data_IF_539146202464
#
_entry.id   IF_539146202464
#
_cell.length_a   1.000
_cell.length_b   1.000
_cell.length_c   1.000
_cell.angle_alpha   90.00
_cell.angle_beta   90.00
_cell.angle_gamma   90.00
#
_symmetry.space_group_name_H-M   'P 1'
#
loop_
_entity.id
_entity.type
_entity.pdbx_description
1 polymer ?
#
# COMPACT_ATOMS: atom_id res chain seq x y z
N UNK A 1 -4.57 14.85 -18.42
CA UNK A 1 -4.25 13.95 -17.09
C UNK A 1 -5.69 13.32 -16.94
N UNK A 2 -6.25 12.34 -17.91
CA UNK A 2 -7.17 11.32 -17.84
C UNK A 2 -6.84 9.83 -17.90
N UNK A 3 -5.77 9.16 -17.61
CA UNK A 3 -5.35 7.64 -17.55
C UNK A 3 -4.80 7.23 -16.34
N UNK A 4 -5.42 8.04 -15.45
CA UNK A 4 -4.97 7.00 -14.40
C UNK A 4 -6.39 6.35 -13.45
N UNK A 5 -6.76 4.76 -13.49
CA UNK A 5 -7.86 4.56 -13.05
C UNK A 5 -8.34 4.40 -11.39
N UNK A 6 -9.44 4.30 -11.37
CA UNK A 6 -9.72 4.65 -10.04
C UNK A 6 -8.31 3.98 -8.89
N UNK A 7 -8.22 4.80 -8.28
CA UNK A 7 -6.98 4.17 -7.11
C UNK A 7 -7.64 3.77 -5.67
N UNK A 8 -7.76 2.43 -5.27
CA UNK A 8 -8.04 1.77 -4.27
C UNK A 8 -6.44 1.82 -2.81
N UNK A 9 -7.03 2.61 -2.09
CA UNK A 9 -5.80 2.17 -0.62
C UNK A 9 -6.34 1.32 0.30
N UNK A 10 -5.83 0.49 0.59
CA UNK A 10 -6.13 -0.26 1.60
C UNK A 10 -5.10 -0.14 2.59
N UNK A 11 -5.75 0.49 3.89
CA UNK A 11 -4.98 0.43 5.37
C UNK A 11 -5.71 -0.20 6.83
N UNK A 12 -4.23 -0.03 7.78
CA UNK A 12 -5.39 -0.53 9.38
C UNK A 12 -4.95 1.23 9.83
N UNK A 13 -5.42 0.94 11.23
CA UNK A 13 -5.03 1.59 11.64
C UNK A 13 -3.36 2.33 12.29
N UNK A 14 -2.87 0.94 12.63
CA UNK A 14 -1.24 1.39 12.91
C UNK A 14 -0.49 2.09 11.59
N UNK A 15 -0.59 1.52 10.53
CA UNK A 15 -0.25 2.19 9.33
C UNK A 15 -0.07 3.45 9.27
N UNK A 16 -1.29 4.37 10.08
CA UNK A 16 -1.78 4.89 9.80
C UNK A 16 -0.79 6.47 10.40
N UNK A 17 -0.60 5.96 11.98
CA UNK A 17 0.09 6.69 13.34
C UNK A 17 1.07 7.28 12.92
N UNK A 18 2.34 6.57 12.31
CA UNK A 18 3.44 7.36 11.73
C UNK A 18 3.38 8.31 10.91
N UNK A 19 3.43 9.82 11.00
CA UNK A 19 3.39 10.74 10.04
C UNK A 19 4.57 10.31 8.79
N UNK A 20 3.99 10.73 7.70
CA UNK A 20 5.51 10.77 6.53
C UNK A 20 6.38 12.45 6.11
N UNK A 21 7.09 11.86 5.34
CA UNK A 21 7.89 13.14 4.94
C UNK A 21 6.48 13.91 4.08
N UNK A 22 6.50 15.33 3.96
CA UNK A 22 5.73 15.97 3.01
C UNK A 22 6.10 15.77 1.92
N UNK A 23 4.63 15.55 1.09
CA UNK A 23 5.02 15.73 -0.61
C UNK A 23 5.67 16.30 -1.38
N UNK A 24 5.68 17.83 -1.34
CA UNK A 24 6.88 18.91 -1.43
C UNK A 24 8.17 18.05 -1.28
N UNK A 25 8.44 18.07 0.09
CA UNK A 25 9.98 17.42 0.23
C UNK A 25 10.02 16.43 -0.35
N UNK A 26 9.43 14.91 -0.38
CA UNK A 26 9.73 13.74 -1.12
C UNK A 26 9.76 14.38 -2.69
N UNK A 27 9.09 15.13 -3.36
CA UNK A 27 9.60 16.05 -4.69
C UNK A 27 10.84 16.67 -4.62
N UNK A 28 11.29 17.00 -3.49
CA UNK A 28 12.30 17.90 -3.23
C UNK A 28 13.63 17.12 -3.81
N UNK A 29 13.71 15.81 -2.75
CA UNK A 29 14.61 15.21 -2.23
C UNK A 29 14.51 13.81 -3.28
N UNK A 30 13.99 13.83 -4.89
CA UNK A 30 13.33 12.79 -5.49
C UNK A 30 14.10 13.04 -6.75
N UNK A 31 15.17 11.74 -7.58
CA UNK A 31 15.31 12.37 -9.38
C UNK A 31 14.55 11.72 -9.43
N UNK A 32 13.94 12.11 -10.43
CA UNK A 32 13.32 11.08 -11.96
C UNK A 32 13.87 11.24 -12.84
N UNK A 33 14.17 10.37 -13.47
CA UNK A 33 14.95 10.27 -14.60
C UNK A 33 14.25 9.25 -15.59
N UNK A 34 15.14 9.28 -16.86
CA UNK A 34 13.90 8.70 -18.00
C UNK A 34 14.84 8.77 -18.94
N UNK A 35 14.48 7.74 -20.14
CA UNK A 35 15.35 7.72 -21.67
C UNK A 35 15.01 8.95 -22.08
N UNK A 36 16.43 9.20 -22.78
CA UNK A 36 16.52 10.07 -23.54
C UNK A 36 16.72 11.83 -22.86
N UNK A 37 16.56 11.82 -21.22
CA UNK A 37 16.47 12.78 -20.88
C UNK A 37 18.35 13.49 -20.45
N UNK A 38 18.14 14.35 -20.74
CA UNK A 38 19.54 15.57 -20.68
C UNK A 38 19.99 15.59 -19.17
N UNK A 39 20.89 14.90 -18.67
CA UNK A 39 21.35 14.88 -17.24
C UNK A 39 22.46 14.24 -17.27
N UNK A 40 23.55 14.54 -16.64
CA UNK A 40 25.14 14.65 -16.65
C UNK A 40 25.00 13.92 -15.28
N UNK A 41 26.03 12.74 -15.07
CA UNK A 41 26.68 11.96 -14.25
C UNK A 41 27.09 12.87 -12.75
N UNK A 42 27.75 13.59 -13.04
CA UNK A 42 28.06 14.05 -12.23
C UNK A 42 26.92 14.72 -11.36
N UNK A 43 25.89 15.73 -11.83
CA UNK A 43 24.92 15.72 -11.55
C UNK A 43 24.24 14.94 -10.25
N UNK A 44 23.76 13.63 -10.67
CA UNK A 44 23.43 12.37 -10.35
C UNK A 44 24.54 12.11 -9.14
N UNK A 45 25.57 12.58 -9.36
CA UNK A 45 26.70 11.54 -8.18
C UNK A 45 26.17 12.90 -6.57
N UNK A 46 25.83 14.28 -7.50
CA UNK A 46 26.25 15.08 -6.21
C UNK A 46 25.05 15.46 -5.77
N UNK A 47 23.77 14.74 -6.16
CA UNK A 47 22.77 14.52 -5.70
C UNK A 47 22.05 13.32 -4.31
N UNK A 48 22.95 12.47 -4.84
CA UNK A 48 22.87 11.17 -4.03
C UNK A 48 23.60 10.77 -2.96
N UNK A 49 25.03 11.68 -3.23
CA UNK A 49 25.83 12.05 -2.39
C UNK A 49 25.29 12.83 -1.03
N UNK A 50 24.56 13.88 -1.29
CA UNK A 50 23.86 14.91 -0.66
C UNK A 50 22.88 14.14 0.40
N UNK A 51 22.55 12.84 0.20
CA UNK A 51 21.25 12.03 0.31
C UNK A 51 22.40 10.59 1.22
N UNK A 52 23.70 10.75 1.98
CA UNK A 52 24.53 10.07 1.70
C UNK A 52 24.20 8.23 1.23
N UNK A 53 24.19 8.48 0.26
CA UNK A 53 24.28 7.03 -0.70
C UNK A 53 25.64 6.52 -0.29
N UNK A 54 25.92 5.11 -0.25
CA UNK A 54 27.62 4.92 -0.33
C UNK A 54 27.85 4.16 -1.98
N UNK A 55 29.35 4.97 -1.83
CA UNK A 55 29.84 4.87 -3.16
C UNK A 55 30.48 3.63 -3.03
N UNK A 56 30.33 2.51 -3.83
CA UNK A 56 30.66 1.08 -4.19
C UNK A 56 31.32 0.43 -4.88
N UNK A 57 32.03 -0.28 -5.39
CA UNK A 57 32.17 -0.97 -6.34
C UNK A 57 31.20 -1.36 -7.17
N UNK A 58 30.43 -2.51 -6.18
CA UNK A 58 29.48 -3.00 -6.90
C UNK A 58 28.06 -3.09 -5.99
N UNK A 59 27.05 -2.45 -6.40
CA UNK A 59 25.67 -2.41 -5.39
C UNK A 59 25.27 -3.74 -5.18
N UNK A 60 25.04 -3.95 -3.76
CA UNK A 60 24.36 -4.88 -3.11
C UNK A 60 22.94 -4.72 -2.13
N UNK A 61 22.90 -3.55 -1.88
CA UNK A 61 21.83 -3.12 -1.04
C UNK A 61 21.41 -1.76 -1.26
N UNK A 62 19.88 -1.48 -0.61
CA UNK A 62 19.56 -0.08 -0.74
C UNK A 62 20.17 1.25 -0.49
N UNK A 63 20.38 2.64 -1.30
CA UNK A 63 21.37 3.63 -0.31
C UNK A 63 22.48 3.32 -1.39
N UNK A 64 23.02 2.29 -1.99
CA UNK A 64 24.34 1.87 -2.66
C UNK A 64 24.17 2.43 -3.84
N UNK A 65 25.53 3.19 -4.42
CA UNK A 65 25.47 3.18 -6.01
C UNK A 65 26.99 3.13 -6.08
N UNK A 66 27.46 2.79 -8.10
CA UNK A 66 28.70 3.05 -8.56
C UNK A 66 28.90 3.79 -9.76
N UNK A 67 29.76 4.43 -10.19
CA UNK A 67 29.95 4.70 -11.58
C UNK A 67 31.02 4.11 -12.15
N UNK A 68 30.85 3.62 -13.61
CA UNK A 68 31.50 3.08 -14.50
C UNK A 68 31.62 3.47 -15.75
N UNK A 69 32.35 4.29 -16.01
CA UNK A 69 32.92 5.50 -17.15
C UNK A 69 30.87 5.79 -17.57
N UNK A 70 30.51 5.65 -18.56
CA UNK A 70 29.07 6.08 -18.54
C UNK A 70 27.94 5.47 -18.12
N UNK A 71 28.32 4.17 -17.27
CA UNK A 71 27.09 3.48 -16.19
C UNK A 71 27.31 3.76 -14.84
N UNK A 72 25.77 4.35 -14.29
CA UNK A 72 25.46 3.99 -13.29
C UNK A 72 24.45 2.89 -12.68
N UNK A 73 25.02 2.56 -11.86
CA UNK A 73 23.99 1.24 -10.83
C UNK A 73 24.11 1.79 -9.54
N UNK A 74 22.36 1.71 -9.08
CA UNK A 74 21.84 2.57 -8.04
C UNK A 74 20.75 1.46 -7.61
N UNK A 75 20.49 2.04 -5.95
CA UNK A 75 19.50 0.76 -5.10
C UNK A 75 19.19 1.93 -4.58
N UNK A 76 17.56 2.64 -4.89
CA UNK A 76 16.91 3.59 -4.10
C UNK A 76 16.07 2.44 -3.20
N UNK A 77 16.03 3.44 -1.85
CA UNK A 77 15.32 2.91 -1.03
C UNK A 77 13.68 2.71 -1.32
N UNK A 78 13.26 3.02 -2.29
CA UNK A 78 11.79 3.03 -2.66
C UNK A 78 11.55 1.83 -3.38
N UNK A 79 12.72 1.13 -3.69
CA UNK A 79 12.47 -0.33 -5.02
C UNK A 79 13.04 -1.83 -4.20
N UNK A 80 12.49 -2.43 -5.18
CA UNK A 80 12.60 -3.75 -4.29
C UNK A 80 13.67 -4.44 -5.66
N UNK A 81 14.78 -3.71 -6.28
CA UNK A 81 15.33 -4.23 -7.29
C UNK A 81 16.47 -2.68 -7.91
N UNK A 82 17.96 -3.00 -7.76
CA UNK A 82 18.72 -1.86 -8.18
C UNK A 82 18.18 -1.37 -9.64
N UNK A 83 18.82 -0.42 -9.90
CA UNK A 83 18.85 0.48 -11.60
C UNK A 83 20.24 0.35 -12.30
N UNK A 84 20.78 -0.13 -13.56
CA UNK A 84 21.67 0.26 -14.14
C UNK A 84 21.18 1.33 -15.03
N UNK A 85 21.86 2.63 -15.41
CA UNK A 85 21.63 3.13 -15.98
C UNK A 85 22.44 3.48 -17.02
N UNK A 86 22.29 3.22 -18.12
CA UNK A 86 23.32 3.57 -19.26
C UNK A 86 23.35 4.76 -19.99
N UNK A 87 24.11 5.94 -19.76
CA UNK A 87 24.57 6.71 -20.80
C UNK A 87 25.22 7.20 -21.99
N UNK A 88 25.15 7.88 -23.01
CA UNK A 88 25.68 8.26 -23.89
C UNK A 88 25.99 10.00 -23.93
N UNK A 89 27.22 10.25 -23.54
CA UNK A 89 27.59 11.69 -22.59
C UNK A 89 26.50 12.29 -21.51
N UNK A 90 25.82 13.30 -21.81
CA UNK A 90 24.92 13.75 -21.04
C UNK A 90 23.67 12.99 -21.45
N UNK A 91 23.30 12.16 -21.77
CA UNK A 91 22.23 11.60 -21.95
C UNK A 91 21.69 10.05 -21.65
N UNK A 92 20.60 10.04 -20.71
CA UNK A 92 20.20 8.78 -20.75
C UNK A 92 19.54 7.66 -21.69
N UNK A 93 20.85 6.77 -22.16
CA UNK A 93 20.53 5.89 -23.11
C UNK A 93 19.31 4.35 -22.89
N UNK A 94 19.41 3.98 -21.56
CA UNK A 94 18.68 2.73 -21.41
C UNK A 94 18.74 2.51 -19.98
N UNK A 95 17.54 2.20 -19.40
CA UNK A 95 17.49 1.91 -17.80
C UNK A 95 17.08 0.67 -17.73
N UNK A 96 17.21 -0.35 -16.93
CA UNK A 96 17.71 -1.74 -16.69
C UNK A 96 17.49 -1.81 -14.84
N UNK A 97 16.27 -2.59 -14.69
CA UNK A 97 16.44 -3.23 -13.08
C UNK A 97 17.71 -4.56 -13.23
N UNK A 98 18.39 -4.59 -12.13
CA UNK A 98 19.26 -6.04 -12.44
C UNK A 98 19.22 -6.99 -11.08
N UNK A 99 19.50 -8.51 -11.00
CA UNK A 99 19.51 -8.84 -10.14
C UNK A 99 21.17 -8.72 -8.96
N UNK A 100 21.14 -7.92 -7.76
CA UNK A 100 22.25 -8.41 -7.17
C UNK A 100 23.64 -9.19 -6.79
N UNK A 101 22.69 -10.62 -6.95
CA UNK A 101 23.72 -11.73 -6.92
C UNK A 101 24.46 -12.23 -8.00
N UNK A 102 23.89 -11.75 -9.49
CA UNK A 102 24.61 -12.20 -10.46
C UNK A 102 25.29 -11.06 -11.68
N UNK A 103 24.39 -9.99 -11.01
CA UNK A 103 24.90 -8.30 -11.73
C UNK A 103 24.28 -8.04 -13.09
N UNK A 104 23.06 -9.29 -13.45
CA UNK A 104 22.49 -9.59 -14.53
C UNK A 104 21.30 -8.63 -15.03
N UNK A 105 21.10 -7.94 -15.81
CA UNK A 105 19.74 -7.22 -16.47
C UNK A 105 18.59 -8.14 -16.41
N UNK A 106 17.47 -7.85 -15.95
CA UNK A 106 15.95 -8.25 -15.87
C UNK A 106 15.14 -7.71 -16.25
N UNK A 107 14.61 -6.47 -16.20
CA UNK A 107 13.94 -5.87 -17.24
C UNK A 107 14.04 -4.22 -17.39
N UNK A 108 13.58 -3.91 -18.42
CA UNK A 108 13.57 -2.11 -18.73
C UNK A 108 13.05 -1.10 -18.57
N UNK A 109 13.20 -0.15 -18.40
CA UNK A 109 12.06 0.93 -18.00
C UNK A 109 12.28 1.85 -18.76
N UNK A 110 11.51 2.81 -18.59
CA UNK A 110 11.44 3.92 -19.66
C UNK A 110 11.67 5.17 -18.39
N UNK A 111 11.63 4.97 -17.41
CA UNK A 111 11.21 6.45 -16.28
C UNK A 111 11.86 5.51 -15.02
N UNK A 112 12.28 5.74 -13.88
CA UNK A 112 12.91 5.40 -12.58
C UNK A 112 12.46 6.72 -11.84
N UNK A 113 12.38 6.31 -10.40
CA UNK A 113 12.49 7.75 -9.09
C UNK A 113 13.40 6.82 -8.71
N UNK A 114 14.08 7.65 -7.82
CA UNK A 114 15.21 7.53 -6.80
C UNK A 114 14.91 8.23 -5.80
N UNK A 115 14.93 7.48 -4.72
CA UNK A 115 14.60 8.38 -3.11
C UNK A 115 15.52 7.75 -2.46
N UNK A 116 15.72 8.77 -1.81
CA UNK A 116 16.52 8.75 -0.71
C UNK A 116 16.32 7.64 0.68
N UNK A 117 16.88 7.89 1.98
CA UNK A 117 16.28 7.17 3.02
C UNK A 117 15.37 8.51 3.49
N UNK A 118 13.87 8.51 3.54
CA UNK A 118 13.59 9.01 4.20
C UNK A 118 12.89 9.09 5.54
N UNK A 119 13.96 7.93 5.96
CA UNK A 119 13.82 7.78 7.45
C UNK A 119 15.34 8.56 8.24
N UNK A 120 15.86 9.20 7.75
CA UNK A 120 16.87 9.74 7.82
C UNK A 120 17.03 11.24 8.77
N UNK A 121 17.35 11.11 10.04
CA UNK A 121 16.84 12.30 10.79
C UNK A 121 17.71 13.64 10.30
N UNK A 122 18.68 13.29 9.37
CA UNK A 122 19.10 14.60 8.97
C UNK A 122 18.07 15.34 7.45
N UNK A 123 17.25 14.64 7.05
CA UNK A 123 16.21 15.55 6.76
C UNK A 123 15.23 16.15 7.39
N UNK A 124 15.38 17.65 7.37
CA UNK A 124 15.01 18.82 8.35
C UNK A 124 13.60 19.39 7.37
N UNK A 125 13.04 18.05 7.22
CA UNK A 125 11.60 17.79 7.05
C UNK A 125 10.76 17.61 8.54
N UNK A 126 10.16 19.03 8.31
CA UNK A 126 8.91 18.74 9.43
C UNK A 126 7.55 17.51 8.90
N UNK A 127 7.22 16.35 9.65
CA UNK A 127 6.63 15.34 9.06
C UNK A 127 4.90 15.49 9.05
N UNK A 128 4.13 15.14 8.16
CA UNK A 128 3.19 15.17 8.02
C UNK A 128 2.12 13.97 7.86
N UNK A 129 0.80 14.24 8.34
CA UNK A 129 -0.47 12.59 8.29
C UNK A 129 0.05 12.41 6.69
N UNK A 130 -0.65 10.99 6.86
CA UNK A 130 -0.92 10.50 5.44
C UNK A 130 -1.85 11.07 5.02
N UNK A 131 -3.28 11.26 5.52
CA UNK A 131 -4.04 11.51 4.91
C UNK A 131 -3.89 13.06 4.17
N UNK A 132 -2.82 13.83 4.51
CA UNK A 132 -2.62 15.14 3.40
C UNK A 132 -2.07 14.90 2.05
N UNK A 133 -1.64 13.79 1.84
CA UNK A 133 -0.97 12.77 0.82
C UNK A 133 -2.52 12.51 -0.63
N UNK A 134 -3.89 12.39 0.48
CA UNK A 134 -4.61 12.21 -0.35
C UNK A 134 -4.94 13.43 -1.22
N UNK A 135 -5.64 13.03 -2.40
CA UNK A 135 -6.36 14.18 -2.78
C UNK A 135 -7.56 14.61 -2.69
N UNK A 136 -7.98 15.79 -2.84
CA UNK A 136 -9.32 16.53 -2.18
C UNK A 136 -10.59 15.97 -2.55
N UNK A 137 -10.86 15.14 -3.38
CA UNK A 137 -11.34 14.45 -3.49
C UNK A 137 -11.52 12.95 -3.28
N UNK A 138 -10.54 12.41 -2.69
CA UNK A 138 -10.74 11.13 -1.88
C UNK A 138 -12.06 10.39 -0.94
N UNK A 139 -12.29 9.34 -0.98
CA UNK A 139 -13.95 9.18 -0.35
C UNK A 139 -12.90 8.12 0.56
N UNK A 140 -12.74 8.36 2.16
CA UNK A 140 -12.43 7.79 3.06
C UNK A 140 -13.36 6.75 3.77
N UNK A 141 -13.11 4.95 2.66
CA UNK A 141 -14.36 4.16 3.76
C UNK A 141 -13.33 4.08 5.05
N UNK A 142 -14.18 3.98 6.09
CA UNK A 142 -13.52 3.25 7.49
C UNK A 142 -14.68 2.21 8.27
N UNK A 143 -14.28 1.39 9.01
CA UNK A 143 -14.63 0.73 9.78
C UNK A 143 -14.29 0.80 11.48
N UNK A 144 -15.68 1.33 11.80
CA UNK A 144 -14.87 1.63 13.86
C UNK A 144 -14.08 2.77 14.07
N UNK A 145 -14.69 3.91 13.59
CA UNK A 145 -13.38 5.16 13.90
C UNK A 145 -13.36 4.99 15.46
N UNK A 146 -13.59 4.79 16.17
CA UNK A 146 -13.99 4.95 17.48
C UNK A 146 -12.71 4.13 18.12
N UNK A 147 -12.39 2.78 17.37
CA UNK A 147 -11.54 2.08 17.82
C UNK A 147 -10.15 2.59 17.16
N UNK A 148 -10.41 2.99 16.45
CA UNK A 148 -8.94 3.89 15.39
C UNK A 148 -8.68 5.01 15.92
N UNK A 149 -9.24 5.73 16.27
CA UNK A 149 -9.20 6.73 17.39
C UNK A 149 -8.10 5.94 18.88
N UNK A 150 -8.89 5.32 19.00
CA UNK A 150 -8.40 4.55 20.82
C UNK A 150 -6.85 4.11 20.39
N UNK A 151 -6.34 3.42 19.62
CA UNK A 151 -5.29 2.68 18.70
C UNK A 151 -4.61 4.02 18.87
N UNK A 152 -4.95 4.74 17.91
CA UNK A 152 -4.19 6.13 17.65
C UNK A 152 -3.49 6.87 19.22
N UNK A 153 -3.97 6.98 19.46
CA UNK A 153 -4.41 7.77 20.82
C UNK A 153 -3.04 6.58 21.84
N UNK A 154 -3.61 5.39 22.14
CA UNK A 154 -2.81 4.56 22.79
C UNK A 154 -1.61 4.24 22.15
N UNK A 155 -0.96 4.28 20.90
CA UNK A 155 0.20 4.25 20.31
C UNK A 155 1.12 5.48 21.09
N UNK A 156 0.36 6.89 21.20
CA UNK A 156 0.82 8.03 21.25
C UNK A 156 1.26 7.93 22.67
N UNK A 157 0.46 7.80 23.27
CA UNK A 157 1.08 7.63 25.05
C UNK A 157 1.91 7.08 25.12
N UNK A 158 1.30 5.28 24.74
CA UNK A 158 2.68 4.31 24.80
C UNK A 158 4.07 5.28 24.69
N UNK A 159 4.61 5.87 23.26
CA UNK A 159 5.29 6.46 22.57
C UNK A 159 6.15 7.73 23.26
N UNK A 160 4.88 8.42 23.90
CA UNK A 160 5.54 9.23 24.90
C UNK A 160 5.73 8.91 25.93
N UNK A 161 5.23 8.01 27.24
CA UNK A 161 5.89 7.75 27.65
C UNK A 161 6.90 7.17 28.24
N UNK A 162 7.48 6.08 26.57
CA UNK A 162 8.96 6.13 26.60
C UNK A 162 10.08 6.75 26.17
N UNK A 163 9.24 7.84 25.74
CA UNK A 163 10.13 8.97 24.86
C UNK A 163 10.98 9.86 26.31
N UNK A 164 9.84 9.98 27.05
CA UNK A 164 10.36 10.47 28.49
C UNK A 164 11.85 10.60 28.79
N UNK A 165 12.10 9.40 29.01
CA UNK A 165 13.46 8.78 29.07
C UNK A 165 14.42 9.40 28.11
N UNK A 166 14.39 9.86 27.18
CA UNK A 166 15.08 10.14 26.04
C UNK A 166 14.94 11.55 25.52
N UNK A 167 15.43 12.33 25.98
CA UNK A 167 14.77 14.47 25.76
C UNK A 167 14.93 14.36 24.29
N UNK A 168 14.98 13.90 23.43
CA UNK A 168 15.24 14.04 22.06
C UNK A 168 14.55 13.71 20.87
N UNK A 169 13.62 12.94 21.48
CA UNK A 169 12.20 12.34 20.33
C UNK A 169 11.22 13.13 20.67
N UNK A 170 10.96 14.33 19.75
CA UNK A 170 9.90 15.14 19.18
C UNK A 170 8.57 13.82 18.67
N UNK A 171 8.00 12.94 19.55
CA UNK A 171 6.97 12.16 19.39
C UNK A 171 5.33 12.89 18.83
N UNK A 172 5.26 14.20 18.99
CA UNK A 172 4.00 14.87 18.18
C UNK A 172 4.53 15.89 16.67
N UNK A 173 5.83 15.29 16.56
CA UNK A 173 6.45 15.31 15.13
C UNK A 173 6.21 13.90 14.13
N UNK A 174 6.13 12.78 14.83
CA UNK A 174 6.38 11.43 14.36
C UNK A 174 5.30 10.76 14.27
N UNK A 175 4.39 11.06 15.48
CA UNK A 175 2.98 10.20 15.71
C UNK A 175 1.92 11.22 15.66
N UNK A 176 0.54 10.56 14.52
CA UNK A 176 -0.46 11.19 14.97
C UNK A 176 -1.55 10.97 16.15
N UNK A 177 -2.20 11.98 16.63
CA UNK A 177 -3.31 11.72 17.72
C UNK A 177 -4.36 11.38 17.24
N UNK A 178 -5.08 10.54 17.60
CA UNK A 178 -6.70 10.09 17.24
C UNK A 178 -7.42 11.70 17.74
N UNK A 179 -7.26 12.58 17.76
CA UNK A 179 -7.76 13.96 17.82
C UNK A 179 -7.22 14.57 16.54
N UNK A 180 -6.54 14.70 15.91
CA UNK A 180 -5.98 14.93 15.06
C UNK A 180 -6.33 14.05 13.62
N UNK A 181 -6.52 12.95 13.36
CA UNK A 181 -6.58 12.18 13.07
C UNK A 181 -8.39 12.54 12.55
N UNK A 182 -8.68 12.82 13.36
CA UNK A 182 -10.66 12.90 13.78
C UNK A 182 -10.78 14.02 12.88
N UNK A 183 -10.23 15.28 13.24
CA UNK A 183 -10.51 16.40 12.57
C UNK A 183 -9.97 16.57 11.02
N UNK A 184 -9.01 15.53 11.02
CA UNK A 184 -8.57 15.81 9.55
C UNK A 184 -9.90 14.90 8.62
N UNK A 185 -10.61 13.83 9.30
CA UNK A 185 -11.80 13.23 8.77
C UNK A 185 -12.61 14.59 8.02
N UNK A 186 -12.92 15.10 8.51
CA UNK A 186 -13.94 16.12 8.31
C UNK A 186 -13.66 16.83 6.73
N UNK A 187 -12.49 16.82 6.62
CA UNK A 187 -11.77 17.25 5.27
C UNK A 187 -12.16 16.42 3.91
N UNK A 188 -13.12 14.98 4.46
CA UNK A 188 -13.41 14.32 3.16
C UNK A 188 -14.79 14.01 3.61
N UNK A 189 -15.29 13.33 2.39
CA UNK A 189 -16.63 12.57 2.28
C UNK A 189 -15.88 11.25 3.25
N UNK A 190 -16.95 10.75 4.55
CA UNK A 190 -16.08 9.27 5.15
C UNK A 190 -17.48 8.35 4.50
N UNK A 191 -17.06 7.82 4.42
CA UNK A 191 -18.52 6.37 4.44
C UNK A 191 -17.87 5.56 5.40
N UNK A 192 -18.80 5.46 6.07
CA UNK A 192 -18.37 4.61 7.62
C UNK A 192 -19.28 3.13 7.32
N UNK A 193 -18.92 2.03 7.68
CA UNK A 193 -19.22 0.81 7.52
C UNK A 193 -18.94 0.03 8.36
N UNK A 194 -20.02 -1.27 8.80
CA UNK A 194 -19.56 -2.06 9.87
C UNK A 194 -21.11 -1.96 10.41
N UNK A 195 -20.72 -1.78 11.90
CA UNK A 195 -21.98 -2.20 12.97
C UNK A 195 -21.80 -0.96 13.69
N UNK A 196 -20.55 0.05 14.34
CA UNK A 196 -20.26 0.80 14.81
C UNK A 196 -20.10 2.05 13.92
N UNK A 197 -20.62 3.04 14.23
CA UNK A 197 -20.42 4.26 13.96
C UNK A 197 -20.61 5.50 14.58
N UNK A 198 -19.54 6.53 14.56
CA UNK A 198 -19.04 7.58 15.26
C UNK A 198 -20.13 8.61 14.33
N UNK A 199 -20.29 9.40 13.35
CA UNK A 199 -20.84 10.48 12.45
C UNK A 199 -21.95 10.19 12.22
N UNK A 200 -22.83 11.34 12.75
CA UNK A 200 -24.43 11.31 12.33
C UNK A 200 -24.55 11.36 10.47
N UNK A 201 -24.96 10.08 10.09
CA UNK A 201 -25.19 9.83 8.48
C UNK A 201 -26.02 11.04 7.70
N UNK A 202 -25.65 11.48 6.65
CA UNK A 202 -26.09 12.45 5.99
C UNK A 202 -26.99 11.47 4.81
N UNK A 203 -26.45 10.55 4.55
CA UNK A 203 -27.60 9.64 3.73
C UNK A 203 -26.98 7.94 4.71
N UNK A 204 -27.78 6.97 4.98
CA UNK A 204 -28.01 5.87 5.11
C UNK A 204 -28.37 4.62 4.67
N UNK A 205 -27.64 3.82 4.35
CA UNK A 205 -27.77 2.94 2.71
C UNK A 205 -28.07 1.41 3.82
N UNK A 206 -28.84 0.85 4.31
CA UNK A 206 -28.87 -0.40 4.71
C UNK A 206 -29.03 -1.73 4.16
N UNK A 207 -28.12 -2.67 3.92
CA UNK A 207 -28.34 -3.67 2.93
C UNK A 207 -29.01 -4.52 3.64
N UNK A 208 -29.75 -5.37 3.11
CA UNK A 208 -30.44 -7.03 3.53
C UNK A 208 -29.40 -7.94 3.65
N UNK A 209 -28.77 -8.11 4.22
CA UNK A 209 -27.50 -8.96 4.15
C UNK A 209 -27.44 -9.62 5.73
N UNK A 210 -27.45 -10.98 5.23
CA UNK A 210 -27.13 -11.92 6.87
C UNK A 210 -25.95 -12.35 6.74
N UNK A 211 -25.30 -12.78 7.90
CA UNK A 211 -23.98 -13.40 8.08
C UNK A 211 -23.91 -14.96 7.03
N UNK A 212 -22.92 -15.18 6.43
CA UNK A 212 -23.17 -16.44 6.09
C UNK A 212 -23.16 -17.46 7.15
N UNK A 213 -24.03 -18.61 7.33
CA UNK A 213 -24.00 -19.77 8.05
C UNK A 213 -22.98 -20.64 7.75
N UNK A 214 -22.27 -21.40 9.08
CA UNK A 214 -21.22 -21.81 9.56
C UNK A 214 -21.49 -23.39 9.27
N UNK A 215 -21.27 -23.85 7.58
CA UNK A 215 -21.50 -25.35 7.45
C UNK A 215 -20.97 -26.75 8.31
N UNK A 216 -18.61 -26.19 8.82
CA UNK A 216 -18.27 -27.10 9.15
C UNK A 216 -18.22 -28.21 8.66
N UNK A 217 -17.94 -28.57 6.84
CA UNK A 217 -17.94 -29.08 6.18
C UNK A 217 -19.19 -30.74 6.35
N UNK A 218 -19.87 -29.58 6.95
CA UNK A 218 -21.76 -30.55 6.87
C UNK A 218 -21.91 -30.12 5.57
N UNK A 219 -22.15 -31.48 4.64
CA UNK A 219 -22.55 -30.74 3.45
C UNK A 219 -23.92 -31.06 3.18
N UNK A 220 -24.93 -31.91 4.01
CA UNK A 220 -26.21 -31.96 3.94
C UNK A 220 -26.82 -30.41 4.56
N UNK A 221 -26.07 -30.00 5.46
CA UNK A 221 -26.22 -28.15 5.81
C UNK A 221 -26.88 -27.66 5.07
N UNK A 222 -25.04 -27.79 4.04
CA UNK A 222 -24.80 -26.82 2.76
C UNK A 222 -25.90 -27.12 1.55
N UNK A 223 -26.16 -28.02 1.55
CA UNK A 223 -27.19 -28.87 0.11
C UNK A 223 -28.32 -27.52 1.12
N UNK A 224 -29.16 -28.28 1.79
CA UNK A 224 -30.59 -27.88 2.32
C UNK A 224 -30.33 -26.11 2.33
N UNK A 225 -29.10 -25.33 2.98
CA UNK A 225 -29.25 -24.16 2.57
C UNK A 225 -29.60 -23.49 0.99
N UNK A 226 -28.68 -24.03 0.38
CA UNK A 226 -28.53 -23.73 -0.92
C UNK A 226 -30.04 -23.47 -1.62
N UNK A 227 -30.59 -24.90 -1.61
CA UNK A 227 -31.92 -25.19 -1.74
C UNK A 227 -33.14 -24.09 -1.13
N UNK A 228 -32.93 -24.16 0.11
CA UNK A 228 -33.89 -23.15 0.59
C UNK A 228 -33.50 -22.10 0.12
N UNK A 229 -32.65 -21.11 -0.21
CA UNK A 229 -32.22 -19.87 -0.65
C UNK A 229 -32.51 -20.27 -2.14
N UNK A 230 -32.70 -20.83 -3.04
CA UNK A 230 -33.07 -21.27 -4.29
C UNK A 230 -34.54 -21.38 -4.27
N UNK A 231 -34.98 -21.28 -3.41
CA UNK A 231 -36.63 -21.51 -3.38
C UNK A 231 -37.34 -19.95 -2.64
N UNK A 232 -36.43 -19.36 -1.99
CA UNK A 232 -36.67 -17.97 -1.52
C UNK A 232 -36.30 -16.84 -2.70
N UNK A 233 -35.92 -17.39 -3.81
CA UNK A 233 -35.37 -16.52 -5.27
C UNK A 233 -34.05 -15.84 -4.65
N UNK A 234 -33.28 -16.72 -3.80
CA UNK A 234 -32.06 -16.10 -4.22
C UNK A 234 -31.25 -17.04 -5.18
N UNK A 235 -30.12 -16.54 -5.91
CA UNK A 235 -29.28 -17.20 -7.13
C UNK A 235 -27.76 -17.37 -5.64
N UNK A 236 -27.69 -18.66 -6.06
CA UNK A 236 -26.65 -19.29 -5.15
C UNK A 236 -24.93 -18.79 -5.84
N UNK A 237 -24.14 -18.16 -5.35
CA UNK A 237 -22.88 -18.09 -6.20
C UNK A 237 -21.64 -19.43 -4.73
N UNK A 238 -21.00 -20.02 -5.58
CA UNK A 238 -19.79 -20.42 -4.45
C UNK A 238 -18.76 -19.79 -5.42
N UNK A 239 -17.75 -19.18 -4.26
CA UNK A 239 -16.33 -18.93 -4.64
C UNK A 239 -15.60 -19.78 -3.91
N UNK A 240 -14.12 -19.62 -5.36
CA UNK A 240 -13.52 -20.85 -4.69
C UNK A 240 -12.25 -20.65 -5.91
N UNK A 241 -10.92 -20.00 -5.17
CA UNK A 241 -9.74 -20.29 -6.01
C UNK A 241 -9.11 -21.34 -6.24
N UNK A 242 -9.93 -22.27 -6.37
CA UNK A 242 -9.96 -23.98 -6.97
C UNK A 242 -10.83 -24.56 -7.85
N UNK A 243 -10.75 -24.36 -9.08
CA UNK A 243 -11.72 -24.39 -9.65
C UNK A 243 -12.26 -26.33 -9.45
N UNK A 244 -11.27 -27.14 -9.48
CA UNK A 244 -11.47 -28.62 -8.73
C UNK A 244 -12.52 -28.52 -7.38
N UNK A 245 -12.64 -27.56 -6.69
CA UNK A 245 -13.11 -27.44 -5.52
C UNK A 245 -14.82 -27.40 -6.26
N UNK A 246 -14.98 -27.03 -7.55
CA UNK A 246 -16.37 -26.79 -7.96
C UNK A 246 -16.82 -28.29 -8.25
N UNK A 247 -16.04 -29.11 -9.01
CA UNK A 247 -16.53 -30.39 -9.46
C UNK A 247 -16.57 -31.43 -8.44
N UNK A 248 -15.65 -31.18 -7.08
CA UNK A 248 -15.97 -31.97 -6.13
C UNK A 248 -17.01 -32.10 -5.47
N UNK A 249 -17.45 -30.50 -5.50
CA UNK A 249 -19.03 -29.93 -4.72
C UNK A 249 -20.08 -30.58 -5.88
N UNK A 250 -20.32 -30.77 -6.66
CA UNK A 250 -21.28 -31.27 -7.75
C UNK A 250 -21.27 -32.72 -7.57
N UNK A 251 -19.80 -33.31 -7.14
CA UNK A 251 -19.93 -34.36 -7.06
C UNK A 251 -20.93 -35.60 -6.03
N UNK A 252 -20.31 -34.49 -4.51
CA UNK A 252 -20.27 -34.68 -3.37
C UNK A 252 -22.06 -34.33 -3.04
N UNK A 253 -22.66 -33.79 -3.92
CA UNK A 253 -24.11 -33.23 -4.19
C UNK A 253 -24.88 -33.94 -4.98
N UNK A 254 -24.45 -34.87 -6.00
CA UNK A 254 -24.75 -36.31 -6.88
C UNK A 254 -25.03 -37.29 -6.15
N UNK A 255 -23.89 -37.68 -5.10
CA UNK A 255 -23.62 -38.57 -4.30
C UNK A 255 -24.52 -38.94 -3.46
N UNK A 256 -25.61 -37.52 -2.75
CA UNK A 256 -26.65 -37.33 -1.44
C UNK A 256 -27.71 -37.17 -2.64
N UNK A 257 -27.93 -37.88 -3.61
CA UNK A 257 -28.88 -37.62 -4.69
C UNK A 257 -29.84 -35.92 -4.32
N UNK A 258 -28.78 -35.24 -4.17
CA UNK A 258 -29.46 -33.44 -3.58
C UNK A 258 -29.08 -32.61 -5.20
N UNK A 259 -30.22 -32.13 -5.82
CA UNK A 259 -30.44 -31.39 -6.39
C UNK A 259 -29.94 -29.84 -6.55
N UNK A 260 -28.76 -29.93 -6.11
CA UNK A 260 -28.38 -27.99 -5.89
C UNK A 260 -27.72 -27.55 -6.94
N UNK A 261 -28.25 -26.40 -7.13
CA UNK A 261 -28.04 -25.53 -8.18
C UNK A 261 -27.37 -24.37 -7.61
N UNK A 262 -25.87 -23.87 -8.32
CA UNK A 262 -24.81 -22.79 -7.55
C UNK A 262 -24.46 -22.34 -9.25
N UNK A 263 -23.91 -20.92 -8.89
CA UNK A 263 -23.01 -20.54 -10.38
C UNK A 263 -21.84 -20.16 -9.37
N UNK A 264 -20.66 -21.08 -10.09
CA UNK A 264 -19.21 -20.97 -9.71
C UNK A 264 -18.63 -19.31 -10.21
N UNK A 265 -17.55 -18.81 -9.04
CA UNK A 265 -17.20 -17.72 -9.21
C UNK A 265 -15.70 -17.58 -9.01
N UNK A 266 -14.53 -17.61 -9.97
CA UNK A 266 -13.26 -17.75 -9.62
C UNK A 266 -13.09 -16.54 -9.16
N UNK A 267 -12.41 -16.78 -7.50
CA UNK A 267 -11.65 -15.64 -7.16
C UNK A 267 -10.34 -15.56 -6.97
#
# INVERSE_FOLDING_TARGET
NSARGKVFIVSYPEALIEKVVPKQELKNNSINLGVRKKVSIDFIEEFIEKFDFEKVDYVYQPGQYSIRGGIVDIFSFSNEQPFRIDFSGDEIDSIRSFNVENQLSVKHFERISILPNLQDPTLEAGKESFLKHLPANAIIWINNIAFTVDKFNSAFDSAFLSGKENETIDIKNILIKGEEFLEQLFSFPVIEFGQQFFFKPHLQIRFRTSPQPVFNKNFDLLSKNLIENAQSGYTNYILSENENQFERLKAIFRDTNTTVQFNPVDS
#
